data_IF_399075852301
#
_entry.id   IF_399075852301
#
_cell.length_a   1.000
_cell.length_b   1.000
_cell.length_c   1.000
_cell.angle_alpha   90.00
_cell.angle_beta   90.00
_cell.angle_gamma   90.00
#
_symmetry.space_group_name_H-M   'P 1'
#
loop_
_entity.id
_entity.type
_entity.pdbx_description
1 polymer ?
#
# COMPACT_ATOMS: atom_id res chain seq x y z
N UNK A 1 19.64 -6.76 -24.44
CA UNK A 1 18.40 -6.22 -23.18
C UNK A 1 19.02 -5.77 -21.87
N UNK A 2 18.41 -4.42 -21.61
CA UNK A 2 18.91 -3.76 -20.36
C UNK A 2 18.54 -4.37 -19.50
N UNK A 3 19.66 -4.53 -18.30
CA UNK A 3 19.36 -4.61 -16.43
C UNK A 3 17.92 -4.59 -16.46
N UNK A 4 17.50 -3.45 -16.60
CA UNK A 4 15.94 -2.84 -15.84
C UNK A 4 15.03 -3.57 -16.65
N UNK A 5 15.20 -3.98 -17.94
CA UNK A 5 13.99 -4.83 -18.77
C UNK A 5 14.35 -6.07 -18.40
N UNK A 6 14.77 -6.72 -17.39
CA UNK A 6 14.86 -8.00 -16.66
C UNK A 6 14.17 -8.02 -15.66
N UNK A 7 14.52 -6.84 -15.13
CA UNK A 7 14.12 -6.86 -13.56
C UNK A 7 12.28 -6.78 -13.61
N UNK A 8 11.88 -6.03 -14.86
CA UNK A 8 10.32 -6.09 -15.18
C UNK A 8 9.91 -7.37 -15.37
N UNK A 9 10.13 -8.20 -16.10
CA UNK A 9 10.01 -9.17 -16.65
C UNK A 9 9.98 -10.71 -15.46
N UNK A 10 10.90 -10.09 -14.54
CA UNK A 10 11.13 -11.13 -13.38
C UNK A 10 9.81 -10.88 -12.78
N UNK A 11 9.34 -9.50 -12.22
CA UNK A 11 7.99 -9.22 -11.30
C UNK A 11 7.05 -9.35 -11.81
N UNK A 12 6.62 -9.72 -13.18
CA UNK A 12 5.26 -10.14 -13.99
C UNK A 12 5.14 -11.75 -13.90
N UNK A 13 6.27 -12.38 -14.24
CA UNK A 13 6.42 -13.92 -13.93
C UNK A 13 6.18 -14.13 -12.60
N UNK A 14 6.27 -13.24 -11.02
CA UNK A 14 5.90 -13.48 -9.84
C UNK A 14 4.62 -13.13 -9.44
N UNK A 15 4.20 -11.72 -10.53
CA UNK A 15 3.31 -11.41 -10.08
C UNK A 15 1.89 -12.14 -10.12
N UNK A 16 0.73 -12.54 -9.12
CA UNK A 16 0.00 -13.24 -8.87
C UNK A 16 -1.32 -11.97 -8.62
N UNK A 17 -2.59 -12.33 -8.97
CA UNK A 17 -3.44 -11.75 -8.68
C UNK A 17 -4.03 -11.29 -7.37
N UNK A 18 -4.25 -10.33 -7.29
CA UNK A 18 -4.61 -9.31 -5.59
C UNK A 18 -5.58 -7.70 -6.55
N UNK A 19 -6.41 -7.38 -4.79
CA UNK A 19 -7.09 -6.45 -4.91
C UNK A 19 -6.73 -5.41 -4.53
N UNK A 20 -6.26 -4.23 -5.33
CA UNK A 20 -5.87 -2.96 -4.70
C UNK A 20 -7.51 -2.12 -3.63
N UNK A 21 -7.36 -1.85 -2.75
CA UNK A 21 -8.06 -1.19 -2.13
C UNK A 21 -7.36 0.40 -2.14
N UNK A 22 -8.12 1.56 -2.71
CA UNK A 22 -7.93 2.46 -2.27
C UNK A 22 -8.75 3.57 -1.86
N UNK A 23 -8.65 4.49 -0.83
CA UNK A 23 -9.24 5.48 -0.01
C UNK A 23 -9.05 6.98 -0.66
N UNK A 24 -9.89 6.94 -1.83
CA UNK A 24 -9.75 8.70 -2.08
C UNK A 24 -9.95 9.64 -1.09
N UNK A 25 -9.15 10.36 -1.18
CA UNK A 25 -9.56 11.93 -0.29
C UNK A 25 -10.74 12.08 -0.30
N UNK A 26 -11.57 12.52 0.76
CA UNK A 26 -13.18 13.19 1.39
C UNK A 26 -12.92 14.27 0.24
N UNK A 27 -14.35 14.99 0.01
CA UNK A 27 -14.71 16.30 -0.62
C UNK A 27 -15.91 17.19 0.57
N UNK A 28 -15.54 18.27 0.52
CA UNK A 28 -16.29 18.93 1.64
C UNK A 28 -17.64 19.57 0.32
N UNK A 29 -18.85 18.85 0.32
CA UNK A 29 -20.40 19.09 0.15
C UNK A 29 -21.12 19.81 1.14
N UNK A 30 -21.06 21.34 0.44
CA UNK A 30 -22.22 21.82 1.31
C UNK A 30 -21.92 22.56 2.84
N UNK A 31 -20.28 22.73 2.81
CA UNK A 31 -20.01 22.36 4.41
C UNK A 31 -19.71 20.92 5.08
N UNK A 32 -20.27 19.89 4.76
CA UNK A 32 -19.73 18.80 5.34
C UNK A 32 -19.09 18.06 4.42
N UNK A 33 -18.10 17.27 5.78
CA UNK A 33 -16.70 16.35 4.89
C UNK A 33 -18.07 15.02 4.12
N UNK A 34 -17.69 14.86 3.02
CA UNK A 34 -17.99 13.71 2.83
C UNK A 34 -17.05 13.08 2.46
N UNK A 35 -16.64 11.30 2.80
CA UNK A 35 -15.20 10.61 2.96
C UNK A 35 -15.73 10.31 1.20
N UNK A 36 -14.38 10.15 0.32
CA UNK A 36 -14.43 8.85 -1.08
C UNK A 36 -14.82 7.82 -0.72
N UNK A 37 -15.59 7.44 -1.70
CA UNK A 37 -16.05 5.97 -1.60
C UNK A 37 -14.87 5.40 -2.13
N UNK A 38 -14.83 4.01 -1.22
CA UNK A 38 -13.99 3.12 -1.32
C UNK A 38 -13.87 2.32 -2.67
N UNK A 39 -12.59 2.40 -3.56
CA UNK A 39 -12.55 1.94 -4.69
C UNK A 39 -11.75 0.55 -4.97
N UNK A 40 -12.28 -0.51 -5.11
CA UNK A 40 -11.43 -1.90 -5.13
C UNK A 40 -11.09 -2.29 -6.89
N UNK A 41 -9.32 -2.29 -7.04
CA UNK A 41 -9.26 -2.42 -8.44
C UNK A 41 -8.64 -3.69 -8.28
N UNK A 42 -8.81 -4.59 -9.52
CA UNK A 42 -7.61 -5.70 -9.67
C UNK A 42 -6.52 -5.41 -10.01
N UNK A 43 -5.33 -6.08 -9.49
CA UNK A 43 -4.00 -4.97 -9.53
C UNK A 43 -3.38 -7.24 -9.61
N UNK A 44 -2.22 -6.59 -10.26
CA UNK A 44 -1.32 -8.20 -10.20
C UNK A 44 0.38 -7.18 -9.58
N UNK A 45 1.04 -8.13 -8.60
CA UNK A 45 1.59 -8.12 -7.84
C UNK A 45 2.20 -9.12 -7.36
N UNK A 46 3.96 -8.56 -7.08
CA UNK A 46 4.54 -9.99 -6.82
C UNK A 46 4.79 -9.83 -4.77
N UNK A 47 4.12 -10.59 -3.98
CA UNK A 47 4.74 -10.15 -2.19
C UNK A 47 5.46 -10.95 -1.78
N UNK A 48 6.35 -11.08 -1.26
CA UNK A 48 7.55 -11.59 -1.22
C UNK A 48 7.77 -10.98 0.21
N UNK A 49 8.66 -12.04 1.68
CA UNK A 49 9.27 -12.05 2.17
C UNK A 49 9.91 -10.23 3.06
N UNK A 50 9.60 -9.32 3.64
CA UNK A 50 11.41 -8.60 3.62
C UNK A 50 12.33 -8.72 3.97
N UNK A 51 13.65 -8.20 3.46
CA UNK A 51 15.12 -8.59 3.51
C UNK A 51 15.19 -7.85 4.69
N UNK A 52 16.25 -7.99 5.61
CA UNK A 52 16.83 -7.66 6.32
C UNK A 52 17.23 -5.72 6.32
N UNK A 53 17.40 -5.47 5.10
CA UNK A 53 17.50 -4.20 4.55
C UNK A 53 16.04 -3.28 4.75
N UNK A 54 14.89 -3.98 4.49
CA UNK A 54 14.05 -3.33 4.15
C UNK A 54 13.30 -3.00 5.74
N UNK A 55 13.86 -4.24 6.89
CA UNK A 55 13.07 -4.10 8.37
C UNK A 55 13.81 -2.55 8.70
N UNK A 56 15.45 -2.95 8.68
CA UNK A 56 16.11 -1.60 8.89
C UNK A 56 16.12 0.08 8.41
N UNK A 57 15.24 -0.55 7.58
CA UNK A 57 14.64 1.08 6.52
C UNK A 57 13.04 1.97 7.59
N UNK A 58 12.72 0.32 8.14
CA UNK A 58 11.43 1.18 9.22
C UNK A 58 12.02 1.65 10.43
N UNK A 59 11.27 2.48 10.87
CA UNK A 59 11.19 3.01 12.46
C UNK A 59 10.65 1.79 13.45
N UNK A 60 11.61 2.26 14.49
CA UNK A 60 11.87 1.04 14.82
C UNK A 60 10.61 0.57 16.09
N UNK A 61 9.61 1.33 16.00
CA UNK A 61 8.16 0.69 16.61
C UNK A 61 7.21 0.09 15.50
N UNK A 62 7.90 0.23 14.00
CA UNK A 62 7.36 -0.66 13.02
C UNK A 62 7.81 -2.21 12.32
N UNK A 63 8.64 -2.27 12.98
CA UNK A 63 9.56 -3.68 12.66
C UNK A 63 8.91 -4.81 13.51
N UNK A 64 7.58 -5.13 13.77
CA UNK A 64 6.87 -5.93 14.18
C UNK A 64 6.32 -6.75 12.89
N UNK A 65 5.88 -8.16 13.41
CA UNK A 65 5.33 -9.36 12.68
C UNK A 65 4.90 -9.00 11.45
N UNK A 66 4.59 -9.53 10.15
CA UNK A 66 3.30 -9.58 9.36
C UNK A 66 4.01 -8.40 8.10
N UNK A 67 5.51 -8.18 8.14
CA UNK A 67 5.96 -7.01 7.20
C UNK A 67 5.95 -7.96 5.63
N UNK A 68 5.54 -7.29 4.61
CA UNK A 68 5.52 -8.08 3.09
C UNK A 68 6.16 -7.11 2.36
N UNK A 69 7.58 -7.58 1.35
CA UNK A 69 7.65 -6.26 0.44
C UNK A 69 6.63 -6.65 -0.69
N UNK A 70 6.33 -5.48 -1.68
CA UNK A 70 4.78 -5.56 -2.84
C UNK A 70 5.59 -4.86 -3.62
N UNK A 71 5.65 -5.63 -4.72
CA UNK A 71 6.26 -5.07 -6.20
C UNK A 71 4.85 -5.05 -7.22
N UNK A 72 4.55 -4.23 -7.87
CA UNK A 72 3.53 -3.88 -8.52
C UNK A 72 3.77 -2.85 -9.48
N UNK A 73 2.76 -3.31 -11.19
CA UNK A 73 3.04 -2.35 -12.18
C UNK A 73 2.07 -0.86 -11.86
N UNK A 74 0.81 -1.48 -11.18
CA UNK A 74 0.08 -0.60 -10.73
C UNK A 74 0.46 0.28 -9.69
N UNK A 75 0.04 1.71 -9.72
CA UNK A 75 0.48 2.99 -8.76
C UNK A 75 -0.09 2.07 -7.29
N UNK A 76 0.72 2.34 -6.20
CA UNK A 76 0.58 2.42 -5.28
C UNK A 76 1.30 3.55 -4.10
N UNK A 77 0.10 4.10 -2.99
CA UNK A 77 -0.23 5.39 -2.58
C UNK A 77 0.07 4.74 -0.62
N UNK A 78 1.35 5.64 -0.01
CA UNK A 78 1.27 5.94 1.48
C UNK A 78 -0.24 7.14 1.61
N UNK A 79 -0.48 6.74 3.02
CA UNK A 79 -1.11 7.96 3.89
C UNK A 79 -0.19 8.91 3.33
N UNK A 80 -0.64 10.47 3.37
CA UNK A 80 -0.07 11.48 3.12
C UNK A 80 -0.86 12.42 4.55
N UNK A 81 -0.04 13.05 5.62
CA UNK A 81 -0.56 13.12 6.48
C UNK A 81 -1.19 15.12 6.27
N UNK A 82 -0.78 15.71 5.04
CA UNK A 82 -1.34 16.47 4.75
C UNK A 82 -2.43 16.41 3.95
N UNK A 83 -2.64 15.46 3.21
CA UNK A 83 -4.36 14.98 2.35
C UNK A 83 -5.46 14.38 2.95
N UNK A 84 -5.08 13.71 4.53
CA UNK A 84 -6.21 13.33 4.60
C UNK A 84 -6.62 11.78 4.23
N UNK A 85 -5.84 11.41 2.97
CA UNK A 85 -5.61 10.68 2.27
C UNK A 85 -5.21 8.77 3.12
N UNK A 86 -6.66 7.99 3.25
CA UNK A 86 -6.33 6.67 3.76
C UNK A 86 -5.13 6.15 2.94
N UNK A 87 -4.34 5.48 3.63
CA UNK A 87 -3.32 4.12 2.91
C UNK A 87 -4.00 3.16 2.07
N UNK A 88 -3.30 2.58 0.47
CA UNK A 88 -4.07 1.82 0.10
C UNK A 88 -3.96 0.79 1.10
N UNK A 89 -4.69 -0.24 0.40
CA UNK A 89 -4.42 -1.75 1.01
C UNK A 89 -4.48 -2.54 -0.14
N UNK A 90 -3.84 -4.27 -0.05
CA UNK A 90 -3.69 -5.05 -1.30
C UNK A 90 -4.43 -6.50 0.01
N UNK A 91 -5.24 -6.55 -0.42
CA UNK A 91 -5.92 -8.01 -0.24
C UNK A 91 -5.34 -9.10 -1.02
N UNK A 92 -4.62 -10.17 -0.59
CA UNK A 92 -3.99 -11.49 -1.23
C UNK A 92 -5.25 -12.11 -1.42
N UNK A 93 -4.76 -13.61 -2.80
CA UNK A 93 -6.31 -14.18 -2.29
C UNK A 93 -6.43 -14.55 -1.33
N UNK A 94 -5.49 -15.16 0.01
CA UNK A 94 -6.32 -15.39 0.50
C UNK A 94 -7.59 -14.55 2.10
N UNK A 95 -7.78 -13.87 1.07
CA UNK A 95 -8.49 -12.15 1.76
C UNK A 95 -7.77 -11.51 2.73
N UNK A 96 -5.97 -11.57 3.21
CA UNK A 96 -5.74 -11.14 4.48
C UNK A 96 -5.33 -9.66 3.40
N UNK A 97 -5.58 -8.45 4.37
CA UNK A 97 -5.32 -7.04 3.89
C UNK A 97 -4.17 -6.96 4.36
N UNK A 98 -3.34 -6.47 3.36
CA UNK A 98 -1.86 -5.45 3.61
C UNK A 98 -2.00 -4.05 3.84
N UNK A 99 -1.95 -2.82 4.87
CA UNK A 99 -1.27 -2.00 4.29
C UNK A 99 -0.52 -1.26 3.85
N UNK A 100 -0.39 -0.24 2.86
CA UNK A 100 1.20 -0.17 2.48
C UNK A 100 2.18 1.33 3.43
N UNK A 101 2.81 0.51 4.32
CA UNK A 101 3.63 1.39 5.00
C UNK A 101 4.49 2.74 4.15
N UNK A 102 5.07 1.87 3.41
CA UNK A 102 6.16 2.84 2.48
C UNK A 102 6.18 2.58 1.07
N UNK A 103 6.11 3.66 -0.10
CA UNK A 103 6.45 3.60 -1.23
C UNK A 103 7.88 3.96 -1.28
N UNK A 104 8.81 3.17 -2.01
CA UNK A 104 9.63 3.40 -2.98
C UNK A 104 9.14 3.40 -4.42
N UNK A 105 9.27 4.74 -4.98
CA UNK A 105 9.51 4.60 -6.50
C UNK A 105 10.28 4.08 -7.20
N UNK A 106 10.32 3.34 -7.84
CA UNK A 106 11.54 2.72 -9.08
C UNK A 106 11.32 3.24 -10.15
N UNK A 107 11.09 4.22 -11.06
CA UNK A 107 10.15 4.55 -11.89
C UNK A 107 11.10 4.08 -12.92
N UNK A 108 12.65 4.22 -13.07
CA UNK A 108 13.39 3.64 -13.84
C UNK A 108 13.45 2.12 -14.98
N UNK A 109 12.78 1.47 -14.01
CA UNK A 109 12.24 0.06 -14.21
C UNK A 109 11.32 0.09 -14.46
N UNK A 110 9.96 1.28 -14.50
CA UNK A 110 8.35 0.68 -14.51
C UNK A 110 7.60 -0.10 -13.65
N UNK A 111 7.87 -0.13 -12.42
CA UNK A 111 7.20 -0.74 -11.26
C UNK A 111 7.78 -0.06 -9.89
N UNK A 112 6.47 -0.23 -9.28
CA UNK A 112 6.01 0.32 -7.26
C UNK A 112 7.11 -0.69 -6.69
N UNK A 113 7.96 -0.48 -5.86
CA UNK A 113 8.17 -1.17 -4.56
C UNK A 113 7.54 -0.59 -3.63
N UNK A 114 6.78 -1.60 -2.68
CA UNK A 114 6.30 -1.37 -1.31
C UNK A 114 6.37 -1.64 -0.15
N UNK A 115 6.66 -1.71 1.22
CA UNK A 115 6.58 -2.10 2.01
C UNK A 115 5.26 -2.30 2.61
N UNK A 116 4.65 -3.51 2.95
CA UNK A 116 3.18 -3.49 3.67
C UNK A 116 2.84 -4.45 4.76
N UNK A 117 2.29 -4.01 5.73
CA UNK A 117 1.85 -4.66 7.00
C UNK A 117 0.28 -5.25 6.74
N UNK A 118 0.57 -6.47 7.28
CA UNK A 118 -0.48 -6.91 7.53
C UNK A 118 -1.63 -6.49 8.66
N UNK A 119 -2.69 -6.00 7.96
CA UNK A 119 -3.93 -5.02 8.46
C UNK A 119 -4.09 -6.11 10.46
N UNK A 120 -4.01 -6.73 10.34
CA UNK A 120 -4.30 -7.81 11.67
C UNK A 120 -3.33 -7.71 12.78
N UNK A 121 -2.39 -7.29 12.36
CA UNK A 121 -0.80 -7.12 13.65
C UNK A 121 -1.22 -5.60 13.79
N UNK A 122 -2.08 -4.61 13.06
CA UNK A 122 -2.13 -2.91 12.80
C UNK A 122 -3.05 -3.13 14.44
N UNK A 123 -2.66 -3.35 15.28
CA UNK A 123 -3.19 -2.88 16.61
C UNK A 123 -3.20 -1.43 17.19
N UNK A 124 -4.21 -0.42 16.08
CA UNK A 124 -3.99 0.90 16.95
C UNK A 124 -3.60 2.25 15.60
N UNK A 125 -3.60 1.92 14.53
CA UNK A 125 -3.31 3.05 13.64
C UNK A 125 -4.48 3.27 12.87
N UNK A 126 -6.09 3.08 13.48
CA UNK A 126 -7.09 3.90 12.22
C UNK A 126 -7.27 5.02 12.42
N UNK A 127 -6.52 6.02 11.32
CA UNK A 127 -7.09 7.22 11.54
C UNK A 127 -8.15 7.60 12.48
N UNK A 128 -8.17 8.18 13.30
CA UNK A 128 -9.66 8.66 13.99
C UNK A 128 -10.54 9.22 12.89
N UNK A 129 -11.90 8.72 12.79
CA UNK A 129 -12.96 9.09 12.27
C UNK A 129 -12.92 10.65 12.48
N UNK A 130 -13.15 11.45 11.80
CA UNK A 130 -12.94 13.16 11.53
C UNK A 130 -14.34 13.40 12.62
N UNK A 131 -13.87 14.14 13.84
CA UNK A 131 -15.02 14.90 14.45
C UNK A 131 -15.76 15.67 14.39
N UNK A 132 -17.31 14.62 13.82
CA UNK A 132 -18.44 15.12 14.26
C UNK A 132 -18.74 16.24 15.11
N UNK A 133 -18.73 17.13 14.15
CA UNK A 133 -19.12 18.67 15.01
C UNK A 133 -20.56 18.74 14.97
N UNK A 134 -21.34 19.18 16.51
CA UNK A 134 -22.48 19.40 16.24
C UNK A 134 -23.10 20.85 15.76
#
# INVERSE_FOLDING_TARGET
MSLFALAGLAVDLAATPHTLRTNPPGTYVEGEWTQGAVVETPIRAAMQAPSARDLESLPEGERTEGLVTVWSRSPLNTADEDDATRTDEIINTAGEAFRIVRVLHRTEAGFYRAIARLTKYDRGRSVPEPPHLP
#
